data_IF_001041245943
#
_entry.id   IF_001041245943
#
_cell.length_a   1.000
_cell.length_b   1.000
_cell.length_c   1.000
_cell.angle_alpha   90.00
_cell.angle_beta   90.00
_cell.angle_gamma   90.00
#
_symmetry.space_group_name_H-M   'P 1'
#
loop_
_entity.id
_entity.type
_entity.pdbx_description
1 polymer ?
#
# COMPACT_ATOMS: atom_id res chain seq x y z
N UNK A 1 52.66 -14.36 96.78
CA UNK A 1 53.58 -15.22 96.15
C UNK A 1 53.01 -15.35 94.67
N UNK A 2 53.69 -14.48 93.65
CA UNK A 2 54.66 -15.07 92.91
C UNK A 2 54.14 -16.29 91.83
N UNK A 3 54.27 -16.69 90.76
CA UNK A 3 54.90 -15.68 89.33
C UNK A 3 54.87 -16.41 87.73
N UNK A 4 54.97 -16.21 87.26
CA UNK A 4 55.90 -16.28 86.09
C UNK A 4 54.84 -16.73 84.82
N UNK A 5 54.48 -15.96 83.62
CA UNK A 5 54.81 -16.12 82.42
C UNK A 5 54.64 -17.10 81.28
N UNK A 6 54.02 -17.36 80.91
CA UNK A 6 54.35 -17.50 79.10
C UNK A 6 53.34 -17.35 78.06
N UNK A 7 53.52 -16.12 77.46
CA UNK A 7 52.82 -15.78 76.06
C UNK A 7 52.70 -16.97 74.79
N UNK A 8 51.92 -17.58 74.10
CA UNK A 8 51.62 -17.95 72.63
C UNK A 8 50.63 -17.99 72.19
N UNK A 9 50.20 -17.28 71.02
CA UNK A 9 49.92 -17.21 69.85
C UNK A 9 48.36 -18.50 70.25
N UNK A 10 46.91 -17.69 69.65
CA UNK A 10 46.37 -18.38 68.59
C UNK A 10 44.71 -17.12 68.12
N UNK A 11 44.99 -16.33 67.73
CA UNK A 11 43.84 -16.14 67.61
C UNK A 11 43.92 -15.35 66.07
N UNK A 12 44.09 -16.75 65.02
CA UNK A 12 44.15 -17.25 63.55
C UNK A 12 43.21 -18.21 63.37
N UNK A 13 42.82 -18.68 64.09
CA UNK A 13 41.20 -19.48 63.44
C UNK A 13 39.72 -19.57 63.18
N UNK A 14 39.16 -17.88 63.11
CA UNK A 14 37.90 -17.42 63.20
C UNK A 14 37.52 -16.17 61.78
N UNK A 15 39.05 -16.28 61.25
CA UNK A 15 38.68 -15.43 60.41
C UNK A 15 39.17 -15.85 58.77
N UNK A 16 39.43 -16.73 58.52
CA UNK A 16 39.39 -17.68 57.23
C UNK A 16 38.63 -18.26 56.11
N UNK A 17 37.30 -18.20 57.02
CA UNK A 17 36.01 -18.81 56.14
C UNK A 17 35.28 -18.12 55.11
N UNK A 18 35.32 -16.57 55.86
CA UNK A 18 34.68 -15.54 54.65
C UNK A 18 35.07 -15.16 53.69
N UNK A 19 36.42 -15.88 53.16
CA UNK A 19 37.05 -14.82 51.73
C UNK A 19 36.74 -16.03 50.77
N UNK A 20 36.82 -17.40 50.51
CA UNK A 20 36.35 -18.24 49.56
C UNK A 20 35.33 -18.64 48.95
N UNK A 21 33.72 -17.88 49.34
CA UNK A 21 32.74 -17.55 48.66
C UNK A 21 32.38 -16.26 47.47
N UNK A 22 32.98 -15.47 47.84
CA UNK A 22 33.19 -14.07 46.93
C UNK A 22 33.71 -14.40 45.44
N UNK A 23 34.97 -15.31 45.15
CA UNK A 23 34.95 -15.64 43.84
C UNK A 23 34.16 -16.23 42.89
N UNK A 24 33.61 -16.87 43.64
CA UNK A 24 32.95 -18.09 42.61
C UNK A 24 30.95 -17.13 42.29
N UNK A 25 30.79 -16.40 42.99
CA UNK A 25 29.49 -15.46 42.06
C UNK A 25 29.98 -14.46 41.37
N UNK A 26 31.00 -13.74 41.50
CA UNK A 26 31.41 -12.94 40.62
C UNK A 26 32.22 -13.50 39.47
N UNK A 27 32.71 -14.62 39.32
CA UNK A 27 32.56 -15.17 38.00
C UNK A 27 31.52 -15.51 37.44
N UNK A 28 30.62 -16.58 38.18
CA UNK A 28 29.38 -16.70 38.01
C UNK A 28 28.47 -15.47 37.25
N UNK A 29 28.28 -14.16 37.74
CA UNK A 29 27.93 -13.26 37.24
C UNK A 29 28.54 -12.79 36.36
N UNK A 30 29.71 -12.44 36.08
CA UNK A 30 30.91 -12.06 34.72
C UNK A 30 30.61 -13.37 33.78
N UNK A 31 30.35 -14.50 33.46
CA UNK A 31 30.29 -15.50 32.64
C UNK A 31 28.50 -15.27 32.41
N UNK A 32 27.71 -14.73 33.20
CA UNK A 32 26.47 -14.88 32.66
C UNK A 32 26.12 -13.57 32.28
N UNK A 33 27.10 -12.24 32.37
CA UNK A 33 26.95 -11.23 31.96
C UNK A 33 27.79 -10.83 30.35
N UNK A 34 28.67 -12.14 30.07
CA UNK A 34 29.93 -12.51 28.86
C UNK A 34 28.78 -13.20 28.00
N UNK A 35 28.10 -13.56 28.44
CA UNK A 35 27.03 -15.26 27.70
C UNK A 35 25.57 -14.37 27.28
N UNK A 36 25.23 -13.83 27.95
CA UNK A 36 23.82 -12.82 27.48
C UNK A 36 24.53 -11.42 26.95
N UNK A 37 25.45 -10.72 26.97
CA UNK A 37 26.16 -9.65 25.76
C UNK A 37 26.46 -10.81 24.82
N UNK A 38 27.15 -11.94 24.61
CA UNK A 38 27.40 -12.54 23.22
C UNK A 38 25.99 -13.30 22.68
N UNK A 39 25.15 -13.43 23.39
CA UNK A 39 23.57 -13.83 22.77
C UNK A 39 23.11 -12.82 22.03
N UNK A 40 22.97 -11.59 22.95
CA UNK A 40 22.96 -10.22 22.37
C UNK A 40 23.27 -10.18 21.10
N UNK A 41 24.82 -10.24 21.00
CA UNK A 41 25.31 -9.93 19.82
C UNK A 41 24.91 -10.72 18.45
N UNK A 42 24.85 -11.57 19.29
CA UNK A 42 24.45 -13.07 17.98
C UNK A 42 22.55 -12.61 17.17
N UNK A 43 21.86 -12.44 18.09
CA UNK A 43 20.56 -12.35 18.05
C UNK A 43 20.29 -11.12 17.16
N UNK A 44 21.09 -10.18 17.59
CA UNK A 44 21.50 -8.99 16.87
C UNK A 44 21.94 -9.09 15.44
N UNK A 45 22.70 -9.77 14.96
CA UNK A 45 23.06 -10.26 14.03
C UNK A 45 21.89 -11.37 13.15
N UNK A 46 21.71 -12.21 13.97
CA UNK A 46 20.55 -13.06 12.75
C UNK A 46 19.35 -11.86 12.98
N UNK A 47 19.25 -11.25 13.63
CA UNK A 47 17.89 -10.35 13.25
C UNK A 47 18.48 -9.37 11.65
N UNK A 48 19.45 -8.91 11.82
CA UNK A 48 19.94 -8.06 10.61
C UNK A 48 19.82 -8.80 9.42
N UNK A 49 19.86 -10.85 9.17
CA UNK A 49 20.42 -11.27 7.97
C UNK A 49 18.86 -11.58 8.19
N UNK A 50 17.99 -12.31 9.07
CA UNK A 50 16.50 -12.06 8.62
C UNK A 50 15.72 -10.84 8.06
N UNK A 51 15.52 -9.89 8.51
CA UNK A 51 15.48 -8.26 7.83
C UNK A 51 15.82 -8.37 6.50
N UNK A 52 17.79 -8.40 6.16
CA UNK A 52 17.98 -8.22 4.54
C UNK A 52 17.12 -9.77 4.10
N UNK A 53 16.35 -10.60 4.34
CA UNK A 53 16.59 -11.78 3.65
C UNK A 53 14.79 -11.23 3.74
N UNK A 54 14.14 -10.66 4.61
CA UNK A 54 13.13 -10.48 3.92
C UNK A 54 12.59 -9.07 2.99
N UNK A 55 13.64 -8.15 3.18
CA UNK A 55 13.68 -7.37 2.63
C UNK A 55 14.24 -7.31 1.00
N UNK A 56 15.05 -8.41 0.90
CA UNK A 56 15.37 -9.12 -0.25
C UNK A 56 14.12 -9.61 -1.34
N UNK A 57 13.35 -10.18 0.02
CA UNK A 57 12.25 -11.07 -0.86
C UNK A 57 11.02 -10.00 -1.57
N UNK A 58 10.60 -8.97 -0.27
CA UNK A 58 9.93 -8.00 -1.02
C UNK A 58 10.12 -7.01 -2.10
N UNK A 59 11.98 -7.11 -2.54
CA UNK A 59 12.22 -6.32 -3.41
C UNK A 59 12.12 -6.99 -4.27
N UNK A 60 11.88 -8.48 -4.25
CA UNK A 60 11.50 -9.34 -5.61
C UNK A 60 9.90 -9.99 -5.48
N UNK A 61 9.79 -9.04 -4.82
CA UNK A 61 8.33 -9.68 -4.66
C UNK A 61 7.45 -10.88 -4.74
N UNK A 62 8.66 -11.91 -3.72
CA UNK A 62 8.04 -12.73 -3.47
C UNK A 62 6.88 -12.70 -2.00
N UNK A 63 6.28 -12.01 -1.41
CA UNK A 63 5.33 -11.59 -0.66
C UNK A 63 5.27 -13.24 -0.09
N UNK A 64 4.81 -14.19 -0.44
CA UNK A 64 4.79 -15.40 0.25
C UNK A 64 5.62 -15.88 1.25
N UNK A 65 7.22 -16.25 0.19
CA UNK A 65 8.08 -16.55 1.14
C UNK A 65 8.55 -15.31 2.01
N UNK A 66 8.58 -14.18 1.91
CA UNK A 66 8.62 -13.04 2.67
C UNK A 66 8.43 -13.10 4.10
N UNK A 67 6.39 -13.63 3.79
CA UNK A 67 5.64 -13.72 5.06
C UNK A 67 5.78 -15.25 5.88
N UNK A 68 5.91 -16.09 4.84
CA UNK A 68 6.75 -17.35 5.33
C UNK A 68 8.00 -17.20 6.56
N UNK A 69 9.11 -16.38 6.40
CA UNK A 69 9.48 -16.13 6.94
C UNK A 69 9.30 -15.03 8.37
N UNK A 70 8.60 -14.76 8.01
CA UNK A 70 8.36 -13.72 9.26
C UNK A 70 7.37 -14.28 10.29
N UNK A 71 6.31 -15.74 9.69
CA UNK A 71 5.31 -16.06 10.04
C UNK A 71 6.49 -16.78 11.30
N UNK A 72 7.60 -17.76 10.15
CA UNK A 72 8.24 -18.55 11.32
C UNK A 72 8.98 -17.78 12.41
N UNK A 73 9.15 -16.50 12.33
CA UNK A 73 10.06 -15.85 13.42
C UNK A 73 8.78 -15.23 14.36
N UNK A 74 7.86 -15.22 14.20
CA UNK A 74 6.66 -14.63 15.31
C UNK A 74 6.78 -16.12 16.07
N UNK A 75 7.13 -17.66 16.00
CA UNK A 75 6.89 -18.61 16.08
C UNK A 75 8.27 -18.07 17.78
N UNK A 76 9.16 -17.57 17.59
CA UNK A 76 10.60 -17.55 18.50
C UNK A 76 9.89 -16.51 19.04
N UNK A 77 10.36 -16.51 21.02
CA UNK A 77 10.01 -15.71 21.49
C UNK A 77 10.96 -14.08 21.57
N UNK A 78 11.98 -14.26 20.82
CA UNK A 78 12.90 -13.31 20.88
C UNK A 78 12.79 -12.14 19.30
N UNK A 79 11.85 -12.63 18.83
CA UNK A 79 11.43 -11.85 17.73
C UNK A 79 10.19 -11.30 17.68
N UNK A 80 9.46 -12.17 18.49
CA UNK A 80 7.36 -11.84 18.79
C UNK A 80 7.13 -10.79 18.79
N UNK A 81 7.94 -9.67 19.62
CA UNK A 81 7.93 -8.54 19.81
C UNK A 81 9.18 -7.71 19.62
N UNK A 82 9.55 -7.57 18.58
CA UNK A 82 10.02 -7.13 17.80
C UNK A 82 10.22 -5.47 16.75
N UNK A 83 10.06 -4.62 17.29
CA UNK A 83 9.60 -3.38 16.35
C UNK A 83 9.49 -3.65 14.99
N UNK A 84 10.72 -3.63 14.50
CA UNK A 84 11.37 -3.80 13.27
C UNK A 84 10.42 -5.31 12.38
N UNK A 85 10.97 -5.68 12.53
CA UNK A 85 9.85 -7.24 12.65
C UNK A 85 8.56 -6.93 11.97
N UNK A 86 7.47 -6.87 13.28
CA UNK A 86 6.43 -6.20 13.26
C UNK A 86 5.66 -5.31 11.96
N UNK A 87 6.89 -4.18 11.96
CA UNK A 87 6.20 -3.31 11.06
C UNK A 87 6.58 -3.46 9.59
N UNK A 88 7.56 -4.33 9.01
CA UNK A 88 8.56 -5.50 8.37
C UNK A 88 6.67 -6.17 7.88
N UNK A 89 6.18 -6.64 8.67
CA UNK A 89 5.07 -8.09 8.83
C UNK A 89 3.93 -7.02 8.42
N UNK A 90 3.38 -5.98 8.88
CA UNK A 90 2.55 -5.26 8.70
C UNK A 90 2.65 -4.84 6.90
N UNK A 91 3.72 -4.11 6.37
CA UNK A 91 3.98 -3.75 5.57
C UNK A 91 3.73 -4.42 4.21
N UNK A 92 4.35 -6.01 4.71
CA UNK A 92 3.97 -7.02 3.46
C UNK A 92 2.63 -7.77 3.62
N UNK A 93 1.65 -7.80 4.69
CA UNK A 93 0.64 -8.04 5.00
C UNK A 93 -0.21 -7.01 3.93
N UNK A 94 0.04 -5.60 3.81
CA UNK A 94 -0.71 -4.93 3.07
C UNK A 94 -0.64 -4.84 2.05
N UNK A 95 0.54 -5.22 1.27
CA UNK A 95 0.80 -5.57 0.02
C UNK A 95 0.01 -6.38 -0.65
N UNK A 96 -0.34 -7.74 0.10
CA UNK A 96 -1.11 -8.81 -0.07
C UNK A 96 -2.80 -8.72 0.20
N UNK A 97 -3.33 -7.12 0.04
CA UNK A 97 -4.40 -6.33 0.79
C UNK A 97 -4.88 -7.02 2.29
N UNK A 98 -3.69 -7.89 2.95
CA UNK A 98 -4.43 -8.14 4.27
C UNK A 98 -4.21 -6.79 5.67
N UNK A 99 -5.06 -6.03 4.78
CA UNK A 99 -5.07 -4.65 5.72
C UNK A 99 -5.55 -4.63 7.19
N UNK A 100 -6.62 -5.54 7.64
CA UNK A 100 -6.94 -5.36 8.89
C UNK A 100 -6.01 -6.53 9.79
N UNK A 101 -5.41 -6.95 9.31
CA UNK A 101 -4.21 -7.99 9.86
C UNK A 101 -3.01 -7.56 10.03
N UNK A 102 -2.91 -6.77 8.91
CA UNK A 102 -1.52 -5.27 8.77
C UNK A 102 -1.95 -4.32 10.14
N UNK A 103 -2.84 -3.93 10.28
CA UNK A 103 -3.12 -3.04 11.66
C UNK A 103 -2.90 -3.96 12.42
N UNK A 104 -3.53 -4.99 12.70
CA UNK A 104 -3.21 -5.66 14.94
C UNK A 104 -1.77 -5.80 14.19
N UNK A 105 -1.02 -6.03 13.62
CA UNK A 105 0.48 -5.74 14.01
C UNK A 105 1.05 -4.41 14.18
N UNK A 106 0.45 -3.33 13.57
CA UNK A 106 0.94 -2.05 13.72
C UNK A 106 0.35 -1.50 15.19
N UNK A 107 -0.96 -2.00 16.00
CA UNK A 107 -1.18 -1.59 17.21
C UNK A 107 -0.14 -1.94 18.03
N UNK A 108 0.80 -3.65 17.90
CA UNK A 108 1.77 -4.04 18.53
C UNK A 108 3.06 -2.94 18.57
N UNK A 109 3.16 -2.07 17.30
CA UNK A 109 4.21 -1.58 16.85
C UNK A 109 3.75 -0.07 17.57
N UNK A 110 2.28 0.33 18.00
CA UNK A 110 2.39 1.75 18.64
C UNK A 110 2.50 1.69 20.10
N UNK A 111 1.99 0.29 20.62
CA UNK A 111 2.65 -0.30 22.43
C UNK A 111 3.90 0.18 22.25
N UNK A 112 4.52 -0.69 21.31
CA UNK A 112 6.29 -0.64 21.78
C UNK A 112 6.93 0.75 21.40
N UNK A 113 6.73 2.00 20.85
CA UNK A 113 7.00 2.89 20.25
C UNK A 113 5.63 3.99 19.92
N UNK A 114 5.28 4.27 21.55
CA UNK A 114 3.93 5.00 21.19
C UNK A 114 4.13 6.48 21.27
N UNK A 115 5.00 6.88 20.72
CA UNK A 115 5.53 8.22 20.44
C UNK A 115 5.87 8.27 19.02
N UNK A 116 5.83 7.54 18.20
CA UNK A 116 6.54 7.41 17.15
C UNK A 116 4.99 7.45 16.35
N UNK A 117 5.19 8.25 15.34
CA UNK A 117 4.08 8.66 14.11
C UNK A 117 3.95 7.47 13.03
N UNK A 118 5.18 6.94 12.23
CA UNK A 118 4.98 6.16 11.34
C UNK A 118 3.71 5.00 11.79
N UNK A 119 3.63 4.31 12.45
CA UNK A 119 2.63 3.53 13.02
C UNK A 119 1.43 3.18 12.36
N UNK A 120 1.27 4.86 13.29
CA UNK A 120 -0.23 5.58 12.96
C UNK A 120 -0.85 5.99 11.50
N UNK A 121 0.73 6.39 11.07
CA UNK A 121 0.22 6.95 9.85
C UNK A 121 0.23 5.79 8.99
N UNK A 122 0.87 4.91 9.11
CA UNK A 122 0.84 3.19 8.22
C UNK A 122 -1.02 3.23 8.76
N UNK A 123 -1.29 2.68 9.43
CA UNK A 123 -2.74 2.10 10.19
C UNK A 123 -4.12 3.13 9.27
N UNK A 124 -3.91 4.49 9.35
CA UNK A 124 -4.64 5.80 8.68
C UNK A 124 -4.60 5.03 7.11
N UNK A 125 -3.48 4.82 7.03
CA UNK A 125 -3.45 4.38 4.80
C UNK A 125 -3.88 3.89 5.37
N UNK A 126 -4.16 2.43 5.81
CA UNK A 126 -5.00 1.05 5.30
C UNK A 126 -6.22 0.93 6.31
N UNK A 127 -6.66 2.10 6.71
CA UNK A 127 -7.93 2.41 7.02
C UNK A 127 -8.58 3.07 5.61
N UNK A 128 -7.59 3.47 5.03
CA UNK A 128 -7.90 4.58 3.57
C UNK A 128 -8.06 3.69 2.37
N UNK A 129 -7.73 2.35 2.73
CA UNK A 129 -7.60 1.40 1.46
C UNK A 129 -8.75 0.45 1.76
N UNK A 130 -9.51 0.75 2.94
CA UNK A 130 -10.46 -0.11 3.36
C UNK A 130 -11.93 1.08 3.25
N UNK A 131 -11.83 1.87 2.55
CA UNK A 131 -12.96 2.80 2.39
C UNK A 131 -13.43 2.94 4.29
N UNK A 132 -13.00 3.16 5.38
CA UNK A 132 -12.95 3.46 6.54
C UNK A 132 -12.25 4.87 7.35
N UNK A 133 -12.99 5.88 6.51
CA UNK A 133 -12.39 6.66 6.21
C UNK A 133 -12.44 7.87 7.38
N UNK A 134 -13.10 7.26 8.41
CA UNK A 134 -13.47 7.97 9.72
C UNK A 134 -12.39 7.39 10.91
N UNK A 135 -12.09 6.26 10.45
CA UNK A 135 -10.64 5.75 11.00
C UNK A 135 -9.76 6.49 10.42
N UNK A 136 -9.47 6.16 9.06
CA UNK A 136 -8.50 6.84 8.80
C UNK A 136 -8.37 8.46 9.53
N UNK A 137 -8.79 9.22 8.90
CA UNK A 137 -8.61 10.74 9.80
C UNK A 137 -8.29 10.76 11.17
N UNK A 138 -9.03 10.02 12.26
CA UNK A 138 -8.48 9.54 13.43
C UNK A 138 -7.02 9.46 13.12
N UNK A 139 -6.78 8.37 13.17
CA UNK A 139 -5.27 8.00 12.91
C UNK A 139 -4.21 8.79 12.54
N UNK A 140 -4.47 8.99 11.17
CA UNK A 140 -3.52 10.28 10.40
C UNK A 140 -3.76 12.05 11.62
N UNK A 141 -4.84 11.67 12.15
CA UNK A 141 -4.72 13.14 13.05
C UNK A 141 -3.87 13.14 14.17
N UNK A 142 -4.11 11.77 14.72
CA UNK A 142 -2.62 11.00 15.76
C UNK A 142 -1.81 11.21 15.78
N UNK A 143 -1.30 10.70 14.45
CA UNK A 143 0.04 10.51 13.95
C UNK A 143 0.28 12.02 13.53
N UNK A 144 -0.04 13.31 13.41
CA UNK A 144 0.42 14.73 13.33
C UNK A 144 0.62 15.18 14.70
N UNK A 145 0.25 14.42 15.83
CA UNK A 145 0.76 15.23 17.27
C UNK A 145 2.18 14.72 17.94
N UNK A 146 2.51 13.30 17.07
CA UNK A 146 3.41 12.34 17.63
C UNK A 146 5.14 12.30 17.01
N UNK A 147 6.30 12.13 17.42
CA UNK A 147 7.56 12.02 16.33
C UNK A 147 7.50 11.98 15.08
N UNK A 148 7.86 12.45 14.26
CA UNK A 148 7.97 11.80 13.16
C UNK A 148 8.99 13.17 12.17
N UNK A 149 8.57 13.01 10.54
CA UNK A 149 9.90 13.84 9.39
C UNK A 149 8.59 14.59 9.02
N UNK A 150 9.24 15.77 8.72
CA UNK A 150 8.64 16.40 7.85
C UNK A 150 7.82 15.87 7.06
N UNK A 151 8.69 15.11 6.19
CA UNK A 151 7.76 14.73 4.79
C UNK A 151 6.92 13.81 5.13
N UNK A 152 6.50 13.05 6.34
CA UNK A 152 5.64 11.96 7.39
C UNK A 152 4.72 12.85 7.40
N UNK A 153 4.47 14.07 7.71
CA UNK A 153 3.31 14.84 8.61
C UNK A 153 2.92 15.61 6.92
N UNK A 154 3.49 15.66 6.09
CA UNK A 154 2.80 16.66 5.33
C UNK A 154 2.57 15.06 4.14
N UNK A 155 2.95 14.15 4.56
CA UNK A 155 1.97 12.89 3.79
C UNK A 155 0.93 12.95 4.16
N UNK A 156 0.95 13.13 5.64
CA UNK A 156 -0.21 12.12 6.56
C UNK A 156 -1.10 13.91 6.29
N UNK A 157 -1.33 14.99 5.92
CA UNK A 157 -1.54 16.11 5.77
C UNK A 157 -2.59 15.74 4.35
N UNK A 158 -1.96 15.39 3.43
CA UNK A 158 -2.36 15.07 2.33
C UNK A 158 -3.27 14.32 2.41
N UNK A 159 -3.24 12.94 3.32
CA UNK A 159 -3.95 12.21 3.20
C UNK A 159 -5.23 12.34 3.77
N UNK A 160 -5.10 13.24 5.09
CA UNK A 160 -6.61 13.70 5.49
C UNK A 160 -6.92 14.72 4.53
N UNK A 161 -6.67 15.58 3.82
CA UNK A 161 -7.34 16.40 2.84
C UNK A 161 -7.84 15.19 1.52
N UNK A 162 -7.30 14.62 1.12
CA UNK A 162 -8.06 12.98 0.02
C UNK A 162 -9.39 12.28 0.96
N UNK A 163 -9.19 12.01 2.55
CA UNK A 163 -10.38 11.51 3.21
C UNK A 163 -11.53 12.57 3.25
N UNK A 164 -11.48 13.84 3.67
CA UNK A 164 -11.91 15.00 3.63
C UNK A 164 -13.30 14.88 1.88
N UNK A 165 -11.98 15.07 0.97
CA UNK A 165 -12.30 14.36 -0.57
C UNK A 165 -13.54 13.50 -0.56
N UNK A 166 -13.05 12.36 -0.48
CA UNK A 166 -13.83 11.16 -0.41
C UNK A 166 -15.02 11.20 0.47
N UNK A 167 -15.54 11.86 0.82
CA UNK A 167 -16.24 11.70 2.44
C UNK A 167 -17.37 12.92 1.67
N UNK A 168 -16.73 13.65 0.95
CA UNK A 168 -18.01 14.78 0.81
C UNK A 168 -18.55 14.28 -0.70
N UNK A 169 -17.92 13.36 -1.37
CA UNK A 169 -18.68 12.23 -2.59
C UNK A 169 -19.87 11.66 -2.37
N UNK A 170 -20.74 12.25 -1.31
CA UNK A 170 -21.90 11.34 -0.89
C UNK A 170 -21.75 10.07 -0.41
N UNK A 171 -22.95 9.51 -0.32
CA UNK A 171 -22.66 7.76 0.15
C UNK A 171 -22.27 7.15 -0.44
N UNK A 172 -21.47 6.37 0.25
CA UNK A 172 -20.89 4.76 -0.30
C UNK A 172 -21.29 3.84 -0.82
N UNK A 173 -22.89 4.20 -0.34
CA UNK A 173 -23.99 2.98 -0.76
C UNK A 173 -24.43 3.67 -1.59
N UNK A 174 -24.73 4.70 -2.24
CA UNK A 174 -25.28 5.38 -3.44
C UNK A 174 -25.26 4.57 -4.59
N UNK A 175 -26.04 3.63 -5.65
CA UNK A 175 -26.26 3.18 -6.81
C UNK A 175 -25.59 3.65 -7.49
N UNK A 176 -24.29 4.94 -7.43
CA UNK A 176 -23.60 5.62 -8.02
C UNK A 176 -23.09 6.39 -7.27
N UNK A 177 -22.10 6.89 -8.48
CA UNK A 177 -20.83 8.09 -7.54
C UNK A 177 -20.78 8.91 -8.39
N UNK A 178 -21.23 9.41 -9.13
CA UNK A 178 -21.53 10.86 -10.19
C UNK A 178 -22.41 11.42 -9.35
N UNK A 179 -22.31 12.33 -8.31
CA UNK A 179 -22.98 13.28 -7.56
C UNK A 179 -22.23 15.36 -7.94
N UNK A 180 -21.06 15.06 -8.89
CA UNK A 180 -21.40 16.17 -9.66
C UNK A 180 -22.32 17.19 -10.43
N UNK A 181 -22.48 17.99 -10.75
CA UNK A 181 -23.46 18.74 -11.42
C UNK A 181 -22.83 18.03 -13.06
N UNK A 182 -24.05 18.17 -13.94
CA UNK A 182 -23.67 17.41 -15.06
C UNK A 182 -22.57 18.03 -16.06
N UNK A 183 -22.83 19.87 -15.98
CA UNK A 183 -21.87 20.59 -16.57
C UNK A 183 -20.34 20.85 -16.07
N UNK A 184 -19.92 19.86 -14.90
CA UNK A 184 -18.06 19.45 -14.19
C UNK A 184 -17.56 18.43 -14.68
N UNK A 185 -18.55 17.14 -15.15
CA UNK A 185 -17.99 15.85 -15.85
C UNK A 185 -17.47 16.18 -17.42
N UNK A 186 -17.00 16.76 -17.73
CA UNK A 186 -15.90 16.14 -19.12
C UNK A 186 -15.58 14.60 -19.68
N UNK A 187 -16.58 14.49 -20.33
CA UNK A 187 -16.56 13.64 -21.08
C UNK A 187 -16.25 13.40 -22.81
N UNK A 188 -16.39 12.51 -23.68
CA UNK A 188 -16.48 12.13 -24.94
C UNK A 188 -17.50 12.05 -25.31
N UNK A 189 -18.04 13.30 -26.51
CA UNK A 189 -19.61 13.63 -27.02
C UNK A 189 -19.98 11.70 -27.52
N UNK A 190 -21.85 12.15 -27.11
CA UNK A 190 -22.25 10.46 -28.36
C UNK A 190 -22.24 10.51 -29.61
N UNK A 191 -21.54 11.69 -30.61
CA UNK A 191 -21.48 11.70 -31.50
C UNK A 191 -19.36 10.71 -31.79
N UNK A 192 -18.94 10.80 -31.04
CA UNK A 192 -17.46 10.14 -30.80
C UNK A 192 -17.11 9.26 -30.98
N UNK A 193 -18.61 7.87 -31.00
CA UNK A 193 -18.31 6.85 -30.82
C UNK A 193 -18.84 5.55 -32.07
N UNK A 194 -18.16 5.42 -32.74
CA UNK A 194 -16.82 4.71 -31.92
C UNK A 194 -15.47 5.43 -31.39
N UNK A 195 -15.61 5.22 -30.42
CA UNK A 195 -14.24 5.99 -30.31
C UNK A 195 -13.10 5.22 -31.02
N UNK A 196 -12.10 5.94 -31.55
CA UNK A 196 -10.71 5.62 -32.19
C UNK A 196 -9.86 5.25 -30.85
N UNK A 197 -9.17 4.44 -30.96
CA UNK A 197 -7.91 4.12 -29.76
C UNK A 197 -6.93 3.28 -30.55
N UNK A 198 -5.89 3.94 -29.59
CA UNK A 198 -4.25 3.32 -30.16
C UNK A 198 -3.60 2.62 -28.99
N UNK A 199 -2.86 1.26 -29.28
CA UNK A 199 -2.42 1.00 -27.91
C UNK A 199 -1.09 0.75 -28.23
N UNK A 200 0.12 1.32 -27.45
CA UNK A 200 1.48 1.29 -27.18
C UNK A 200 2.02 0.67 -26.32
N UNK A 201 3.93 0.05 -26.28
CA UNK A 201 4.27 -0.49 -25.57
C UNK A 201 5.58 0.22 -25.70
N UNK A 202 5.95 0.54 -24.49
CA UNK A 202 7.66 0.63 -24.66
C UNK A 202 8.34 -0.41 -24.95
N UNK A 203 9.42 -0.23 -25.93
CA UNK A 203 10.36 -1.36 -26.37
C UNK A 203 10.78 -2.21 -25.31
N UNK A 204 11.35 -1.90 -23.87
CA UNK A 204 11.75 -2.49 -22.76
C UNK A 204 10.90 -3.18 -22.27
N UNK A 205 9.39 -3.04 -22.52
CA UNK A 205 8.33 -4.20 -22.07
C UNK A 205 7.52 -5.07 -23.11
N UNK A 206 8.38 -5.46 -24.25
CA UNK A 206 7.73 -5.97 -24.99
C UNK A 206 7.60 -7.86 -25.01
N UNK A 207 7.67 -8.00 -23.77
CA UNK A 207 7.47 -9.43 -23.39
C UNK A 207 6.10 -9.12 -23.01
N UNK A 208 5.31 -8.05 -22.28
CA UNK A 208 4.61 -7.81 -21.79
C UNK A 208 3.18 -7.01 -23.02
N UNK A 209 3.34 -7.81 -24.13
CA UNK A 209 2.83 -6.43 -25.65
C UNK A 209 1.30 -7.61 -25.13
N UNK A 210 1.52 -8.69 -25.48
CA UNK A 210 0.16 -9.40 -25.65
C UNK A 210 -0.85 -9.00 -24.72
N UNK A 211 -0.30 -8.84 -23.18
CA UNK A 211 -1.11 -8.82 -21.94
C UNK A 211 -1.33 -7.69 -22.12
N UNK A 212 -0.76 -6.66 -22.36
CA UNK A 212 -1.28 -5.42 -22.30
C UNK A 212 -2.07 -5.01 -23.27
N UNK A 213 -2.28 -5.47 -24.74
CA UNK A 213 -3.01 -5.30 -25.61
C UNK A 213 -4.23 -6.22 -25.08
N UNK A 214 -4.26 -7.43 -24.86
CA UNK A 214 -5.79 -7.63 -23.81
C UNK A 214 -6.14 -7.28 -22.66
N UNK A 215 -5.16 -6.29 -21.84
CA UNK A 215 -5.93 -5.64 -21.01
C UNK A 215 -6.62 -4.25 -21.34
N UNK A 216 -6.16 -3.65 -22.37
CA UNK A 216 -6.75 -2.37 -22.57
C UNK A 216 -8.17 -3.06 -23.80
N UNK A 217 -8.07 -3.89 -24.21
CA UNK A 217 -9.16 -4.54 -25.00
C UNK A 217 -10.59 -4.98 -24.22
N UNK A 218 -9.99 -5.67 -23.44
CA UNK A 218 -11.04 -6.64 -22.17
C UNK A 218 -11.48 -4.74 -21.21
N UNK A 219 -10.71 -4.40 -21.27
CA UNK A 219 -11.39 -2.77 -20.74
C UNK A 219 -12.06 -2.06 -21.67
N UNK A 220 -11.91 -1.91 -22.45
CA UNK A 220 -12.76 -0.95 -23.52
C UNK A 220 -14.39 -1.98 -23.52
N UNK A 221 -14.19 -3.11 -23.53
CA UNK A 221 -15.30 -4.52 -24.08
C UNK A 221 -16.09 -4.30 -22.91
N UNK A 222 -15.40 -3.80 -21.56
CA UNK A 222 -16.45 -4.52 -20.33
C UNK A 222 -17.03 -2.72 -19.78
N UNK A 223 -16.27 -1.81 -20.42
CA UNK A 223 -17.32 -0.67 -20.29
C UNK A 223 -18.32 -0.47 -21.36
N UNK A 224 -18.26 -0.58 -22.79
CA UNK A 224 -19.11 -1.17 -23.80
C UNK A 224 -20.18 -2.08 -23.11
N UNK A 225 -20.10 -3.12 -22.72
CA UNK A 225 -20.92 -3.95 -22.16
C UNK A 225 -21.96 -3.41 -20.67
N UNK A 226 -21.13 -2.16 -20.25
CA UNK A 226 -21.69 -1.95 -18.85
C UNK A 226 -22.69 -0.80 -19.48
N UNK A 227 -22.26 0.54 -20.35
CA UNK A 227 -22.99 0.74 -21.38
C UNK A 227 -24.14 0.24 -22.11
N UNK A 228 -24.73 -0.91 -22.39
CA UNK A 228 -24.88 -1.94 -23.32
C UNK A 228 -24.87 -1.70 -24.30
N UNK A 229 -23.75 -1.37 -24.74
CA UNK A 229 -23.24 -2.07 -25.84
C UNK A 229 -22.83 0.01 -26.97
N UNK A 230 -23.20 1.08 -26.17
CA UNK A 230 -23.20 2.36 -26.51
C UNK A 230 -21.74 2.99 -26.55
N UNK A 231 -20.75 2.84 -25.83
CA UNK A 231 -19.36 3.29 -25.73
C UNK A 231 -18.26 2.09 -26.84
N UNK A 232 -18.51 1.87 -27.93
CA UNK A 232 -18.26 1.29 -28.98
C UNK A 232 -16.85 1.65 -29.07
N UNK A 233 -15.62 1.12 -29.60
CA UNK A 233 -14.28 1.58 -30.21
C UNK A 233 -13.85 0.88 -31.19
N UNK A 234 -12.67 1.12 -31.85
CA UNK A 234 -11.97 1.05 -33.06
C UNK A 234 -10.96 0.96 -32.84
N UNK A 235 -9.84 0.04 -33.07
CA UNK A 235 -8.65 0.09 -32.78
C UNK A 235 -8.18 0.79 -34.38
N UNK A 236 -6.97 1.74 -34.28
CA UNK A 236 -6.29 2.60 -35.87
C UNK A 236 -4.81 2.93 -34.85
N UNK A 237 -4.40 3.40 -36.35
CA UNK A 237 -3.16 3.64 -36.07
C UNK A 237 -2.65 4.99 -35.33
N UNK A 238 -1.71 5.48 -34.01
CA UNK A 238 -1.65 6.36 -32.82
C UNK A 238 -1.71 7.70 -33.34
N UNK A 239 -1.63 7.95 -35.12
CA UNK A 239 -1.78 9.64 -35.42
C UNK A 239 -3.75 9.54 -35.52
N UNK A 240 -4.19 8.31 -35.99
CA UNK A 240 -5.87 8.76 -35.97
C UNK A 240 -6.78 9.01 -34.68
N UNK A 241 -6.10 7.94 -33.27
CA UNK A 241 -6.55 7.68 -32.59
C UNK A 241 -7.27 9.12 -31.42
N UNK A 242 -8.06 8.73 -30.91
CA UNK A 242 -8.61 10.11 -29.90
C UNK A 242 -8.06 9.40 -28.05
N UNK A 243 -8.42 8.14 -28.12
CA UNK A 243 -7.46 7.72 -26.88
C UNK A 243 -5.86 6.76 -27.49
N UNK A 244 -5.14 6.97 -26.54
CA UNK A 244 -3.93 6.38 -26.78
C UNK A 244 -3.42 5.77 -25.72
N UNK A 245 -3.32 4.23 -25.26
CA UNK A 245 -3.03 3.82 -24.23
C UNK A 245 -1.52 3.21 -24.64
N UNK A 246 -1.30 3.52 -23.16
CA UNK A 246 0.86 3.49 -23.37
C UNK A 246 0.74 2.87 -21.96
N UNK A 247 2.03 1.43 -22.47
CA UNK A 247 2.77 0.49 -20.98
C UNK A 247 4.08 1.21 -21.19
N UNK A 248 4.26 1.79 -19.79
CA UNK A 248 5.41 2.74 -19.79
C UNK A 248 6.21 2.09 -18.35
N UNK A 249 7.37 1.81 -18.71
CA UNK A 249 8.49 1.93 -17.50
C UNK A 249 8.02 2.88 -16.69
N UNK A 250 7.71 2.03 -15.18
CA UNK A 250 7.28 3.36 -13.84
C UNK A 250 8.86 4.13 -13.30
N UNK A 251 8.01 5.47 -13.92
CA UNK A 251 9.04 7.01 -13.69
C UNK A 251 8.62 7.79 -12.68
N UNK A 252 8.10 7.35 -11.54
CA UNK A 252 8.04 8.30 -10.41
C UNK A 252 7.39 7.81 -8.64
N UNK A 253 8.44 7.80 -7.98
CA UNK A 253 7.85 7.76 -6.85
C UNK A 253 7.59 9.06 -6.52
N UNK A 254 6.01 9.43 -5.93
CA UNK A 254 5.58 10.59 -4.65
C UNK A 254 5.15 10.19 -3.80
N UNK A 255 5.64 10.46 -2.48
CA UNK A 255 5.32 9.93 -1.10
C UNK A 255 5.81 8.19 -0.73
N UNK A 256 4.72 7.62 0.21
CA UNK A 256 4.37 6.69 0.56
C UNK A 256 3.62 5.26 -0.38
N UNK A 257 3.35 6.03 -1.66
CA UNK A 257 2.16 5.18 -2.68
C UNK A 257 3.18 5.31 -4.24
N UNK A 258 3.47 4.16 -4.72
CA UNK A 258 3.25 4.10 -6.23
C UNK A 258 1.92 4.96 -7.00
N UNK A 259 1.89 5.50 -8.23
CA UNK A 259 1.25 6.01 -9.10
C UNK A 259 1.73 4.66 -9.96
N UNK A 260 0.76 3.59 -9.97
CA UNK A 260 0.39 2.92 -10.96
C UNK A 260 -0.29 3.17 -12.61
N UNK A 261 -0.86 3.90 -12.24
CA UNK A 261 -1.33 4.42 -13.87
C UNK A 261 -2.12 6.14 -13.54
N UNK A 262 -1.59 6.88 -14.90
CA UNK A 262 -1.99 8.01 -15.07
C UNK A 262 -3.04 8.43 -16.34
N UNK A 263 -3.92 8.50 -16.39
CA UNK A 263 -4.68 9.42 -17.24
C UNK A 263 -4.72 11.07 -17.35
N UNK A 264 -4.64 11.40 -18.31
CA UNK A 264 -4.33 12.82 -18.87
C UNK A 264 -5.33 12.95 -19.96
N UNK A 265 -6.41 13.79 -19.70
CA UNK A 265 -7.35 14.77 -21.15
C UNK A 265 -6.82 16.17 -21.01
N UNK A 266 -7.34 16.41 -22.22
CA UNK A 266 -6.94 17.65 -22.75
C UNK A 266 -7.10 18.73 -21.34
N UNK A 267 -5.98 19.71 -21.64
CA UNK A 267 -5.80 21.14 -21.06
C UNK A 267 -7.04 22.07 -21.55
N UNK A 268 -7.80 22.15 -20.13
CA UNK A 268 -9.12 23.35 -20.29
C UNK A 268 -8.40 24.87 -20.91
N UNK A 269 -7.73 24.71 -21.72
CA UNK A 269 -6.66 26.34 -22.24
C UNK A 269 -7.94 26.88 -22.79
N UNK A 270 -9.30 26.94 -22.70
CA UNK A 270 -10.07 28.04 -23.48
C UNK A 270 -11.17 27.81 -24.41
N UNK A 271 -11.84 26.63 -24.44
CA UNK A 271 -12.08 26.43 -25.52
C UNK A 271 -13.96 25.53 -25.18
N UNK A 272 -15.12 26.12 -25.23
CA UNK A 272 -16.65 25.49 -25.05
C UNK A 272 -16.69 23.75 -25.36
N UNK A 273 -15.57 23.40 -25.81
CA UNK A 273 -15.58 21.75 -26.51
C UNK A 273 -15.27 21.08 -25.43
N UNK A 274 -16.40 20.14 -25.56
CA UNK A 274 -16.27 18.57 -24.96
C UNK A 274 -15.12 17.87 -25.18
N UNK A 275 -14.62 16.46 -24.19
CA UNK A 275 -13.30 16.25 -24.64
C UNK A 275 -12.82 15.61 -25.89
N UNK A 276 -11.61 16.31 -26.76
CA UNK A 276 -10.83 15.83 -27.41
C UNK A 276 -10.29 14.98 -27.65
N UNK A 277 -9.33 14.34 -26.45
CA UNK A 277 -8.36 13.32 -26.88
C UNK A 277 -7.69 12.71 -24.92
N UNK A 278 -7.86 11.86 -25.11
CA UNK A 278 -7.42 11.54 -23.84
C UNK A 278 -5.78 10.28 -24.09
N UNK A 279 -5.05 10.45 -22.82
CA UNK A 279 -3.89 9.29 -22.92
C UNK A 279 -4.31 8.35 -21.79
N UNK A 280 -3.99 7.39 -21.89
CA UNK A 280 -4.00 6.36 -20.72
C UNK A 280 -2.77 5.72 -20.65
N UNK A 281 -1.90 5.92 -19.22
CA UNK A 281 -0.09 5.44 -19.40
C UNK A 281 -0.76 4.60 -17.68
N UNK A 282 -0.27 3.27 -18.20
CA UNK A 282 0.01 2.33 -16.79
C UNK A 282 1.52 2.14 -17.34
N UNK A 283 2.26 2.51 -15.61
CA UNK A 283 3.02 2.56 -15.15
C UNK A 283 3.16 0.85 -14.60
N UNK A 284 4.33 -0.03 -15.33
CA UNK A 284 4.62 -0.79 -15.06
C UNK A 284 5.69 -1.45 -14.69
N UNK A 285 6.56 -2.12 -13.67
CA UNK A 285 7.86 -2.56 -13.26
C UNK A 285 7.94 -4.11 -13.32
N UNK A 286 8.84 -5.51 -13.73
CA UNK A 286 8.77 -5.85 -14.30
C UNK A 286 8.74 -7.09 -13.43
N UNK A 287 8.52 -6.49 -12.06
CA UNK A 287 9.03 -7.28 -10.75
C UNK A 287 7.41 -6.89 -9.81
N UNK A 288 6.30 -5.91 -10.49
CA UNK A 288 5.33 -6.48 -10.08
C UNK A 288 3.93 -7.17 -10.65
N UNK A 289 3.13 -7.90 -10.07
CA UNK A 289 2.34 -8.81 -10.47
C UNK A 289 1.65 -8.45 -11.74
N UNK A 290 2.09 -8.78 -12.73
CA UNK A 290 1.30 -8.93 -13.92
C UNK A 290 -0.03 -8.68 -14.35
N UNK A 291 -0.93 -9.21 -13.12
CA UNK A 291 -2.29 -8.83 -13.23
C UNK A 291 -3.14 -7.60 -12.46
N UNK A 292 -1.63 -6.80 -12.12
CA UNK A 292 -1.98 -5.38 -11.76
C UNK A 292 -2.15 -4.43 -13.27
N UNK A 293 -1.74 -5.21 -14.34
CA UNK A 293 -1.98 -4.06 -15.85
C UNK A 293 -3.50 -4.59 -15.89
N UNK A 294 -4.37 -5.33 -15.88
CA UNK A 294 -5.23 -5.54 -16.06
C UNK A 294 -6.55 -4.27 -15.45
N UNK A 295 -5.89 -4.80 -14.57
CA UNK A 295 -6.56 -3.96 -13.32
C UNK A 295 -6.60 -1.93 -13.63
N UNK A 296 -5.21 -1.98 -13.48
CA UNK A 296 -4.68 -0.34 -13.68
C UNK A 296 -5.36 0.40 -15.08
N UNK A 297 -5.48 -0.76 -16.21
CA UNK A 297 -5.68 -0.32 -17.36
C UNK A 297 -7.13 -0.31 -17.27
N UNK A 298 -8.32 -1.33 -16.41
CA UNK A 298 -9.61 -0.92 -16.58
C UNK A 298 -9.72 0.31 -15.68
N UNK A 299 -9.11 0.89 -14.62
CA UNK A 299 -9.36 1.85 -14.02
C UNK A 299 -9.08 3.53 -15.15
N UNK A 300 -8.04 3.26 -15.60
CA UNK A 300 -7.38 4.68 -16.39
C UNK A 300 -8.25 4.35 -17.46
N UNK A 301 -9.17 3.64 -17.71
CA UNK A 301 -9.78 3.53 -19.38
C UNK A 301 -11.12 4.46 -18.70
N UNK A 302 -12.00 4.06 -17.69
CA UNK A 302 -12.49 4.55 -16.88
C UNK A 302 -12.49 5.93 -16.71
N UNK A 303 -11.22 6.62 -16.55
CA UNK A 303 -11.26 7.68 -16.39
C UNK A 303 -11.14 8.22 -17.79
N UNK A 304 -10.31 7.67 -19.02
CA UNK A 304 -10.55 7.95 -20.38
C UNK A 304 -11.99 8.62 -20.78
N UNK A 305 -12.65 7.86 -19.77
CA UNK A 305 -14.16 7.88 -20.28
C UNK A 305 -14.97 9.47 -19.64
N UNK A 306 -14.19 9.69 -18.40
CA UNK A 306 -14.94 10.62 -17.72
C UNK A 306 -15.51 10.17 -16.60
N UNK A 307 -14.82 9.25 -16.19
CA UNK A 307 -15.33 8.91 -14.80
C UNK A 307 -14.62 9.34 -13.48
N UNK A 308 -14.65 10.07 -12.56
CA UNK A 308 -14.23 10.23 -11.66
C UNK A 308 -13.68 8.80 -10.65
N UNK A 309 -13.10 9.37 -9.51
CA UNK A 309 -12.75 8.29 -8.64
C UNK A 309 -14.21 7.81 -7.74
N UNK A 310 -14.16 6.75 -7.48
CA UNK A 310 -15.42 6.51 -6.28
C UNK A 310 -14.74 6.19 -4.83
N UNK A 311 -15.50 6.58 -4.05
CA UNK A 311 -15.14 6.77 -2.51
C UNK A 311 -15.73 5.21 -2.06
N UNK A 312 -15.98 4.04 -2.55
CA UNK A 312 -16.22 2.85 -2.02
C UNK A 312 -14.90 1.99 -2.63
N UNK A 313 -14.68 1.37 -1.78
CA UNK A 313 -13.26 0.54 -1.67
C UNK A 313 -13.62 -0.99 -2.55
N UNK A 314 -14.64 -1.16 -3.17
CA UNK A 314 -15.18 -2.44 -3.69
C UNK A 314 -15.28 -1.66 -5.57
N UNK A 315 -15.54 -0.57 -5.68
CA UNK A 315 -15.41 0.19 -7.25
C UNK A 315 -14.07 -0.21 -7.94
N UNK A 316 -14.35 -0.63 -9.21
CA UNK A 316 -12.77 0.26 -9.90
C UNK A 316 -12.34 1.09 -10.02
N UNK A 317 -13.08 1.89 -10.19
CA UNK A 317 -12.68 3.34 -9.73
C UNK A 317 -12.24 4.02 -8.32
N UNK A 318 -12.59 3.34 -7.07
CA UNK A 318 -11.33 3.38 -6.06
C UNK A 318 -9.93 3.58 -6.52
N UNK A 319 -9.48 4.42 -6.00
CA UNK A 319 -7.27 4.75 -6.53
C UNK A 319 -6.86 3.66 -5.65
N UNK A 320 -7.10 2.84 -4.60
CA UNK A 320 -6.25 1.88 -4.02
C UNK A 320 -6.90 0.42 -4.05
N UNK A 321 -8.19 0.36 -5.23
CA UNK A 321 -8.79 -0.64 -5.29
C UNK A 321 -7.42 -2.01 -5.86
N UNK A 322 -8.02 -3.21 -4.63
CA UNK A 322 -6.65 -4.51 -5.09
C UNK A 322 -7.66 -5.69 -5.28
N UNK A 323 -6.73 -6.79 -5.26
CA UNK A 323 -7.27 -8.08 -5.41
C UNK A 323 -8.08 -8.46 -3.78
N UNK A 324 -9.59 -9.61 -4.12
CA UNK A 324 -10.28 -9.90 -5.28
C UNK A 324 -10.58 -9.00 -6.45
N UNK A 325 -10.60 -7.59 -6.25
CA UNK A 325 -11.61 -6.86 -7.47
C UNK A 325 -11.01 -6.21 -8.41
N UNK A 326 -9.63 -6.97 -9.14
CA UNK A 326 -8.96 -6.07 -10.02
C UNK A 326 -9.33 -6.01 -11.12
N UNK A 327 -10.05 -6.68 -11.77
CA UNK A 327 -10.61 -6.51 -13.16
C UNK A 327 -11.88 -6.45 -13.55
N UNK A 328 -12.84 -6.32 -12.77
CA UNK A 328 -14.08 -6.65 -13.29
C UNK A 328 -15.04 -5.17 -12.04
N UNK A 329 -15.89 -4.62 -13.52
CA UNK A 329 -17.22 -3.79 -12.84
C UNK A 329 -17.90 -3.89 -11.44
N UNK A 330 -17.92 -3.13 -10.74
CA UNK A 330 -19.14 -3.42 -9.62
C UNK A 330 -20.72 -3.00 -10.95
N UNK A 331 -21.73 -3.30 -9.83
CA UNK A 331 -23.13 -2.46 -10.33
C UNK A 331 -23.14 -1.60 -10.32
N UNK A 332 -22.26 -0.49 -9.36
CA UNK A 332 -21.82 0.34 -8.94
C UNK A 332 -21.42 1.66 -10.00
N UNK A 333 -20.34 0.79 -10.84
CA UNK A 333 -19.27 1.34 -11.45
C UNK A 333 -20.11 1.27 -12.84
N UNK A 334 -20.87 0.12 -13.23
CA UNK A 334 -22.26 0.29 -14.18
C UNK A 334 -23.22 1.31 -14.23
N UNK A 335 -23.27 1.44 -13.53
CA UNK A 335 -24.46 2.67 -13.20
C UNK A 335 -24.10 4.17 -13.34
N UNK A 336 -22.90 4.56 -13.02
CA UNK A 336 -22.66 5.80 -12.90
C UNK A 336 -21.74 6.02 -14.23
N UNK A 337 -21.12 4.78 -15.30
CA UNK A 337 -20.70 4.93 -16.83
C UNK A 337 -22.39 5.01 -17.31
N UNK A 338 -22.67 4.94 -17.61
CA UNK A 338 -24.58 5.02 -17.64
C UNK A 338 -25.23 6.41 -17.68
N UNK A 339 -25.12 7.09 -16.16
CA UNK A 339 -25.48 7.92 -15.62
C UNK A 339 -24.89 9.02 -16.67
N UNK A 340 -23.25 8.55 -16.18
CA UNK A 340 -22.69 9.95 -17.84
C UNK A 340 -22.95 10.06 -18.75
N UNK A 341 -23.08 9.11 -19.16
CA UNK A 341 -23.73 9.18 -20.81
C UNK A 341 -24.97 8.97 -21.34
N UNK A 342 -25.99 9.42 -20.11
CA UNK A 342 -27.43 9.65 -20.35
C UNK A 342 -28.23 8.76 -20.96
N UNK A 343 -27.56 6.98 -20.53
CA UNK A 343 -28.13 5.74 -20.94
C UNK A 343 -28.79 5.60 -19.62
N UNK A 344 -30.10 5.07 -20.21
CA UNK A 344 -31.18 5.01 -19.50
C UNK A 344 -31.04 3.45 -18.80
N UNK A 345 -31.51 2.83 -18.19
CA UNK A 345 -31.14 1.31 -17.15
C UNK A 345 -32.08 0.41 -18.34
N UNK A 346 -31.47 -0.19 -18.47
CA UNK A 346 -32.37 -1.51 -19.70
C UNK A 346 -31.98 -1.53 -21.08
N UNK A 347 -31.38 -0.15 -21.57
CA UNK A 347 -31.24 -0.07 -23.11
C UNK A 347 -29.43 -0.30 -22.78
N UNK A 348 -29.85 -0.94 -24.54
CA UNK A 348 -28.92 -1.87 -25.44
C UNK A 348 -28.96 -1.64 -27.00
N UNK A 349 -27.73 -1.09 -27.57
CA UNK A 349 -27.17 -0.57 -28.36
C UNK A 349 -26.11 -1.49 -29.44
N UNK A 350 -26.86 -2.15 -30.77
CA UNK A 350 -26.21 -2.60 -31.29
C UNK A 350 -25.46 -2.14 -32.20
#
# INVERSE_FOLDING_TARGET
MSGRKLLSKNLAAALAVIILLLPCQQAQAQSKTQYNKAQNSSDSASKKVLIAQVRKLYLQHDYVKALNLLEQAQTESRYRDDYDLLFLYAKLLSRQGRYQKAIDYLERCVQLRPKLAEPRGSMAYYYFCMGKFEQAEKEASVGLTLQGSAQGFAYLRSLIGKIELYKSQGPVNSPDYLFAEEEELQHFDRKDFPIKIAILVDPAFKEYSLQFKKAVLNSFEQWRQASGGFLRYQLVSQKEARIVCKLLKYRRERGFGSILGETMRDDDEGLEDNLKFAKVEVFFSTDQDPREIEATTLHEVGHALGLNHSNNPRDIMFPTAREPFTALLTARDKNSIRKLYGIPPGAQFQ
#
